data_IF_842375587548
#
_entry.id   IF_842375587548
#
_cell.length_a   1.000
_cell.length_b   1.000
_cell.length_c   1.000
_cell.angle_alpha   90.00
_cell.angle_beta   90.00
_cell.angle_gamma   90.00
#
_symmetry.space_group_name_H-M   'P 1'
#
loop_
_entity.id
_entity.type
_entity.pdbx_description
1 polymer ?
#
# COMPACT_ATOMS: atom_id res chain seq x y z
N UNK A 1 -37.35 -16.07 17.09
CA UNK A 1 -37.33 -17.00 16.58
C UNK A 1 -36.60 -16.44 15.00
N UNK A 2 -35.61 -16.86 14.93
CA UNK A 2 -35.01 -17.40 13.70
C UNK A 2 -33.26 -17.90 13.40
N UNK A 3 -33.92 -19.39 12.40
CA UNK A 3 -32.49 -20.07 12.24
C UNK A 3 -31.88 -19.53 11.60
N UNK A 4 -30.37 -19.26 11.81
CA UNK A 4 -29.05 -19.41 11.33
C UNK A 4 -28.26 -20.57 10.91
N UNK A 5 -29.06 -20.93 10.01
CA UNK A 5 -27.78 -22.49 9.35
C UNK A 5 -26.30 -22.19 9.51
N UNK A 6 -25.78 -22.81 10.15
CA UNK A 6 -24.00 -23.12 9.96
C UNK A 6 -24.12 -24.25 8.76
N UNK A 7 -22.80 -23.80 8.10
CA UNK A 7 -21.75 -24.34 7.04
C UNK A 7 -20.87 -23.93 7.27
N UNK A 8 -19.41 -24.31 7.03
CA UNK A 8 -19.58 -26.08 6.95
C UNK A 8 -18.54 -26.32 5.92
N UNK A 9 -17.51 -26.75 5.70
CA UNK A 9 -16.00 -26.98 5.12
C UNK A 9 -15.27 -25.89 4.12
N UNK A 10 -13.91 -26.26 4.59
CA UNK A 10 -12.95 -26.96 3.82
C UNK A 10 -13.02 -27.20 2.39
N UNK A 11 -11.74 -26.67 1.94
CA UNK A 11 -11.63 -26.78 0.51
C UNK A 11 -9.90 -26.34 0.22
N UNK A 12 -8.88 -26.85 0.65
CA UNK A 12 -7.93 -26.91 0.02
C UNK A 12 -7.39 -27.17 -1.03
N UNK A 13 -7.65 -26.36 -1.99
CA UNK A 13 -7.26 -27.17 -3.50
C UNK A 13 -5.96 -26.89 -3.90
N UNK A 14 -5.46 -28.55 -3.64
CA UNK A 14 -3.99 -28.21 -3.81
C UNK A 14 -4.22 -28.46 -5.03
N UNK A 15 -3.35 -27.69 -6.38
CA UNK A 15 -2.78 -27.47 -7.59
C UNK A 15 -2.19 -28.40 -7.84
N UNK A 16 -2.56 -30.15 -7.70
CA UNK A 16 -0.73 -30.91 -8.56
C UNK A 16 -0.54 -30.42 -9.81
N UNK A 17 0.46 -30.22 -10.11
CA UNK A 17 0.80 -30.02 -11.28
C UNK A 17 1.01 -31.28 -12.03
N UNK A 18 0.78 -32.38 -12.35
CA UNK A 18 0.84 -33.95 -12.98
C UNK A 18 1.38 -33.42 -14.33
N UNK A 19 2.62 -33.10 -14.41
CA UNK A 19 3.17 -33.53 -15.85
C UNK A 19 2.59 -34.79 -16.19
N UNK A 20 1.75 -34.79 -17.14
CA UNK A 20 1.66 -36.35 -18.19
C UNK A 20 2.72 -36.18 -19.02
N UNK A 21 3.89 -37.41 -18.51
CA UNK A 21 4.77 -37.92 -19.44
C UNK A 21 4.21 -38.94 -20.92
N UNK A 22 4.39 -37.84 -21.92
CA UNK A 22 4.42 -38.61 -22.85
C UNK A 22 5.09 -40.16 -23.21
N UNK A 23 4.31 -40.82 -23.00
CA UNK A 23 5.50 -42.24 -23.55
C UNK A 23 5.79 -42.05 -24.70
N UNK A 24 7.03 -42.24 -25.58
CA UNK A 24 6.93 -42.76 -26.26
C UNK A 24 7.65 -44.02 -26.50
N UNK A 25 6.41 -44.96 -27.72
CA UNK A 25 6.44 -45.97 -28.06
C UNK A 25 6.95 -46.01 -29.32
N UNK A 26 8.14 -46.60 -30.24
CA UNK A 26 8.44 -46.68 -31.21
C UNK A 26 7.73 -48.17 -32.08
N UNK A 27 7.21 -48.53 -32.52
CA UNK A 27 6.94 -50.23 -32.70
C UNK A 27 6.79 -50.23 -34.24
N UNK A 28 7.50 -51.30 -34.59
CA UNK A 28 8.19 -51.45 -35.88
C UNK A 28 7.20 -52.57 -36.89
N UNK A 29 7.22 -52.00 -37.82
CA UNK A 29 7.08 -52.53 -38.93
C UNK A 29 6.93 -54.54 -38.39
N UNK A 30 5.68 -54.62 -39.46
CA UNK A 30 5.53 -55.57 -39.43
C UNK A 30 4.43 -55.59 -40.84
N UNK A 31 5.57 -55.71 -42.38
CA UNK A 31 5.71 -55.82 -43.65
C UNK A 31 4.22 -56.59 -43.78
N UNK A 32 3.07 -56.62 -44.17
CA UNK A 32 2.41 -57.94 -45.07
C UNK A 32 1.49 -57.45 -45.96
N UNK A 33 1.59 -58.70 -46.94
CA UNK A 33 1.56 -58.71 -48.57
C UNK A 33 -0.11 -57.86 -49.09
N UNK A 34 -0.02 -57.31 -50.37
CA UNK A 34 -0.39 -57.06 -51.07
C UNK A 34 -1.61 -58.02 -51.78
N UNK A 35 -2.79 -57.42 -50.76
CA UNK A 35 -4.34 -57.89 -51.41
C UNK A 35 -4.51 -57.06 -52.89
N UNK A 36 -4.26 -57.62 -53.99
CA UNK A 36 -4.91 -57.58 -55.00
C UNK A 36 -6.46 -57.66 -54.89
N UNK A 37 -6.87 -56.22 -54.59
CA UNK A 37 -8.56 -55.96 -54.34
C UNK A 37 -9.31 -54.70 -55.03
N UNK A 38 -9.52 -54.87 -56.05
CA UNK A 38 -10.97 -55.06 -57.33
C UNK A 38 -10.72 -53.24 -57.20
N UNK A 39 -10.27 -52.26 -58.33
CA UNK A 39 -10.73 -51.18 -59.00
C UNK A 39 -12.75 -51.52 -58.57
N UNK A 40 -13.29 -50.78 -57.42
CA UNK A 40 -14.58 -50.71 -57.38
C UNK A 40 -14.53 -48.90 -57.93
N UNK A 41 -14.90 -48.80 -58.83
CA UNK A 41 -15.52 -47.60 -58.95
C UNK A 41 -16.46 -47.01 -58.49
N UNK A 42 -15.76 -46.17 -57.44
CA UNK A 42 -16.44 -45.21 -56.23
C UNK A 42 -16.80 -44.43 -56.86
N UNK A 43 -18.45 -44.99 -56.36
CA UNK A 43 -19.73 -44.24 -57.17
C UNK A 43 -19.38 -42.93 -56.87
N UNK A 44 -19.24 -41.55 -58.16
CA UNK A 44 -18.82 -40.25 -57.84
C UNK A 44 -20.09 -39.60 -56.90
N UNK A 45 -19.91 -39.41 -55.94
CA UNK A 45 -20.99 -39.26 -54.79
C UNK A 45 -20.84 -37.26 -55.38
N UNK A 46 -21.79 -36.62 -56.32
CA UNK A 46 -21.87 -35.42 -56.15
C UNK A 46 -22.27 -34.88 -54.92
N UNK A 47 -21.58 -33.97 -54.38
CA UNK A 47 -22.19 -33.41 -53.04
C UNK A 47 -23.94 -33.06 -53.38
N UNK A 48 -24.58 -33.34 -52.91
CA UNK A 48 -26.03 -32.47 -52.87
C UNK A 48 -25.82 -31.49 -51.68
N UNK A 49 -25.28 -30.89 -52.35
CA UNK A 49 -24.64 -29.35 -50.97
C UNK A 49 -26.80 -28.63 -51.37
N UNK A 50 -27.37 -28.99 -50.23
CA UNK A 50 -28.49 -28.28 -50.07
C UNK A 50 -28.04 -26.54 -49.80
N UNK A 51 -29.16 -26.29 -50.63
CA UNK A 51 -29.02 -24.39 -50.54
C UNK A 51 -28.92 -23.67 -49.26
N UNK A 52 -29.66 -24.70 -48.19
CA UNK A 52 -29.97 -24.02 -46.37
C UNK A 52 -28.43 -24.62 -45.83
N UNK A 53 -27.82 -25.71 -45.89
CA UNK A 53 -25.90 -26.12 -45.75
C UNK A 53 -25.41 -24.99 -46.24
N UNK A 54 -25.48 -24.25 -47.39
CA UNK A 54 -25.03 -23.04 -48.13
C UNK A 54 -24.98 -22.47 -47.48
N UNK A 55 -26.23 -21.68 -47.24
CA UNK A 55 -26.40 -20.31 -46.49
C UNK A 55 -26.25 -20.43 -44.93
N UNK A 56 -26.84 -21.28 -44.56
CA UNK A 56 -25.79 -21.83 -42.88
C UNK A 56 -24.39 -21.75 -42.80
N UNK A 57 -23.45 -21.78 -43.71
CA UNK A 57 -21.86 -21.80 -43.84
C UNK A 57 -21.82 -20.28 -44.30
N UNK A 58 -22.11 -20.00 -45.05
CA UNK A 58 -21.72 -18.56 -45.46
C UNK A 58 -22.31 -17.86 -44.33
N UNK A 59 -23.32 -18.10 -43.53
CA UNK A 59 -23.66 -16.97 -42.27
C UNK A 59 -22.72 -17.41 -41.01
N UNK A 60 -22.28 -18.52 -40.95
CA UNK A 60 -21.15 -19.01 -40.10
C UNK A 60 -19.78 -18.64 -40.21
N UNK A 61 -19.29 -18.37 -41.69
CA UNK A 61 -18.27 -17.91 -41.99
C UNK A 61 -17.95 -16.26 -41.37
N UNK A 62 -19.46 -15.48 -41.79
CA UNK A 62 -20.18 -14.09 -41.89
C UNK A 62 -19.54 -13.99 -40.02
N UNK A 63 -20.66 -14.90 -39.01
CA UNK A 63 -20.00 -14.60 -37.56
C UNK A 63 -18.47 -15.07 -37.48
N UNK A 64 -18.14 -15.49 -37.88
CA UNK A 64 -16.33 -16.22 -37.24
C UNK A 64 -15.80 -15.00 -38.02
N UNK A 65 -15.76 -14.25 -39.04
CA UNK A 65 -14.98 -13.35 -39.41
C UNK A 65 -15.22 -11.85 -38.63
N UNK A 66 -16.21 -11.64 -38.32
CA UNK A 66 -16.81 -10.83 -37.40
C UNK A 66 -16.00 -10.76 -36.00
N UNK A 67 -16.40 -11.86 -35.43
CA UNK A 67 -15.37 -12.45 -33.98
C UNK A 67 -14.32 -12.25 -33.94
N UNK A 68 -13.58 -12.57 -35.51
CA UNK A 68 -12.01 -12.46 -35.98
C UNK A 68 -11.51 -10.69 -35.37
N UNK A 69 -12.38 -9.75 -36.02
CA UNK A 69 -12.20 -8.08 -36.33
C UNK A 69 -12.50 -7.93 -34.88
N UNK A 70 -13.64 -7.92 -34.30
CA UNK A 70 -13.76 -7.65 -32.94
C UNK A 70 -12.93 -7.91 -31.69
N UNK A 71 -12.37 -9.44 -32.23
CA UNK A 71 -11.44 -9.55 -31.44
C UNK A 71 -9.64 -8.56 -31.38
N UNK A 72 -9.55 -8.33 -32.86
CA UNK A 72 -8.32 -7.63 -32.97
C UNK A 72 -8.58 -6.35 -32.60
N UNK A 73 -9.58 -5.91 -32.90
CA UNK A 73 -9.84 -4.25 -32.56
C UNK A 73 -9.56 -4.16 -30.83
N UNK A 74 -10.48 -5.31 -30.14
CA UNK A 74 -10.06 -5.48 -28.84
C UNK A 74 -8.65 -5.00 -27.96
N UNK A 75 -7.76 -6.21 -29.11
CA UNK A 75 -6.97 -6.39 -28.49
C UNK A 75 -5.54 -4.65 -28.93
N UNK A 76 -6.16 -4.46 -29.88
CA UNK A 76 -5.74 -2.63 -30.34
C UNK A 76 -6.29 -1.77 -29.45
N UNK A 77 -7.10 -2.02 -28.67
CA UNK A 77 -7.49 -1.03 -27.93
C UNK A 77 -6.90 -1.06 -26.25
N UNK A 78 -6.76 -2.15 -25.75
CA UNK A 78 -6.19 -2.44 -24.43
C UNK A 78 -4.73 -2.21 -24.84
N UNK A 79 -4.17 -2.36 -26.21
CA UNK A 79 -2.90 -2.59 -26.29
C UNK A 79 -2.60 -0.85 -26.00
N UNK A 80 -3.06 0.16 -26.53
CA UNK A 80 -3.40 1.80 -26.46
C UNK A 80 -3.56 2.11 -24.66
N UNK A 81 -5.13 1.58 -24.05
CA UNK A 81 -5.41 1.78 -22.99
C UNK A 81 -4.28 1.74 -21.76
N UNK A 82 -3.47 0.26 -21.78
CA UNK A 82 -2.28 0.17 -21.23
C UNK A 82 -1.28 1.42 -20.82
N UNK A 83 -0.92 1.98 -21.36
CA UNK A 83 0.15 3.22 -21.50
C UNK A 83 -0.59 4.37 -20.78
N UNK A 84 -1.79 4.39 -21.81
CA UNK A 84 -2.41 5.69 -20.90
C UNK A 84 -2.75 5.73 -19.87
N UNK A 85 -3.13 4.73 -19.34
CA UNK A 85 -2.96 4.45 -18.09
C UNK A 85 -2.20 4.12 -17.16
N UNK A 86 -1.04 3.57 -16.97
CA UNK A 86 0.16 3.44 -16.55
C UNK A 86 0.57 5.42 -16.52
N UNK A 87 0.25 5.72 -17.91
CA UNK A 87 0.76 7.11 -17.80
C UNK A 87 -0.16 8.55 -16.87
N UNK A 88 -1.14 8.03 -16.88
CA UNK A 88 -2.05 8.61 -15.55
C UNK A 88 -2.19 8.00 -14.57
N UNK A 89 -1.49 7.57 -14.46
CA UNK A 89 -1.02 7.05 -12.80
C UNK A 89 -0.07 7.44 -12.43
N UNK A 90 1.41 7.74 -13.46
CA UNK A 90 2.51 8.32 -12.93
C UNK A 90 1.91 9.88 -12.88
N UNK A 91 1.21 10.55 -14.11
CA UNK A 91 0.75 12.03 -13.72
C UNK A 91 0.28 12.54 -12.45
N UNK A 92 -0.83 11.23 -11.90
CA UNK A 92 -1.55 11.41 -10.82
C UNK A 92 -0.22 11.22 -9.44
N UNK A 93 0.68 10.52 -10.10
CA UNK A 93 1.38 10.42 -8.40
C UNK A 93 2.40 11.74 -8.56
N UNK A 94 2.92 11.90 -9.42
CA UNK A 94 3.30 13.41 -9.68
C UNK A 94 2.35 14.61 -8.69
N UNK A 95 1.44 14.65 -9.08
CA UNK A 95 1.14 15.86 -8.28
C UNK A 95 0.27 15.27 -6.85
N UNK A 96 0.95 14.37 -6.84
CA UNK A 96 0.43 13.60 -5.70
C UNK A 96 -1.08 13.04 -5.03
N UNK A 97 -1.70 12.97 -6.03
CA UNK A 97 -3.08 12.24 -5.86
C UNK A 97 -2.93 11.01 -5.69
N UNK A 98 -3.90 10.68 -4.84
CA UNK A 98 -3.89 8.72 -3.71
C UNK A 98 -4.46 8.42 -5.22
N UNK A 99 -4.01 7.48 -5.41
CA UNK A 99 -5.29 6.09 -6.48
C UNK A 99 -5.70 4.67 -5.57
N UNK A 100 -6.86 4.90 -4.90
CA UNK A 100 -7.31 3.87 -3.93
C UNK A 100 -8.14 2.76 -5.01
N UNK A 101 -7.19 1.83 -4.90
CA UNK A 101 -7.36 0.52 -5.69
C UNK A 101 -8.13 -0.44 -5.18
N UNK A 102 -8.02 -0.65 -4.22
CA UNK A 102 -8.56 -1.74 -2.61
C UNK A 102 -9.57 -0.82 -1.34
N UNK A 103 -10.69 -0.41 -1.64
CA UNK A 103 -10.70 0.61 -0.36
C UNK A 103 -10.71 -0.13 0.85
N UNK A 104 -10.21 -1.45 1.39
CA UNK A 104 -10.54 -1.93 2.85
C UNK A 104 -8.70 -1.67 2.54
N UNK A 105 -8.17 -1.79 2.03
CA UNK A 105 -5.92 -1.14 2.31
C UNK A 105 -6.04 0.61 2.70
N UNK A 106 -4.96 0.65 3.82
CA UNK A 106 -4.61 1.95 3.96
C UNK A 106 -3.71 2.11 2.94
N UNK A 107 -4.15 3.50 2.28
CA UNK A 107 -3.02 3.97 1.54
C UNK A 107 -1.96 5.35 2.06
N UNK A 108 -0.93 5.75 1.88
CA UNK A 108 0.08 6.48 2.10
C UNK A 108 0.70 7.15 0.53
N UNK A 109 0.80 8.59 0.58
CA UNK A 109 1.88 8.64 -0.61
C UNK A 109 2.54 9.82 0.60
N UNK A 110 3.63 10.48 0.18
CA UNK A 110 4.79 11.40 0.49
C UNK A 110 4.11 12.69 -0.52
N UNK A 111 3.49 13.95 0.14
CA UNK A 111 3.55 15.07 -1.38
C UNK A 111 4.96 15.40 -1.34
N UNK A 112 5.12 15.82 -2.54
CA UNK A 112 6.47 16.72 -2.81
C UNK A 112 6.56 18.16 -2.22
N UNK A 113 8.21 18.25 -1.66
CA UNK A 113 7.87 19.45 -0.43
C UNK A 113 8.06 20.91 -1.30
N UNK A 114 7.53 21.46 -0.70
CA UNK A 114 7.94 23.30 -1.15
C UNK A 114 8.67 23.91 -0.37
N UNK A 115 9.13 23.57 0.92
CA UNK A 115 9.48 24.15 2.27
C UNK A 115 10.62 23.30 2.83
N UNK A 116 11.62 23.21 3.34
CA UNK A 116 12.76 22.71 4.16
C UNK A 116 11.82 22.19 5.45
N UNK A 117 11.60 21.13 5.77
CA UNK A 117 11.51 20.97 7.13
C UNK A 117 9.81 20.94 7.33
N UNK A 118 9.41 20.63 6.15
CA UNK A 118 7.72 20.35 6.18
C UNK A 118 7.39 18.75 5.54
N UNK A 119 7.31 18.30 6.22
CA UNK A 119 6.62 16.93 5.23
C UNK A 119 5.33 16.65 5.00
N UNK A 120 4.50 16.78 4.28
CA UNK A 120 3.51 16.29 4.01
C UNK A 120 2.99 15.19 3.52
N UNK A 121 2.25 14.37 3.84
CA UNK A 121 1.32 13.27 3.48
C UNK A 121 -0.32 13.13 3.32
N UNK A 122 -0.72 12.30 2.07
CA UNK A 122 -1.50 12.14 1.79
C UNK A 122 -2.35 10.53 2.42
N UNK A 123 -3.09 10.36 2.95
CA UNK A 123 -3.29 9.01 3.69
C UNK A 123 -5.05 8.75 3.49
N UNK A 124 -5.29 7.62 2.84
CA UNK A 124 -6.75 7.05 2.72
C UNK A 124 -6.71 6.10 3.85
N UNK A 125 -7.40 6.49 4.86
CA UNK A 125 -8.11 5.21 5.63
C UNK A 125 -9.39 4.82 5.62
N UNK A 126 -9.29 3.53 5.66
CA UNK A 126 -10.39 2.60 5.12
C UNK A 126 -11.64 2.73 5.70
N UNK A 127 -12.95 2.81 5.36
CA UNK A 127 -14.36 2.58 6.50
C UNK A 127 -14.55 1.43 7.52
N UNK A 128 -15.28 2.01 7.97
CA UNK A 128 -15.60 0.70 9.85
C UNK A 128 -14.66 0.65 10.52
N UNK A 129 -13.62 1.62 10.75
CA UNK A 129 -12.48 1.41 11.70
C UNK A 129 -12.31 2.72 12.20
N UNK A 130 -12.20 2.84 13.33
CA UNK A 130 -11.57 4.14 14.06
C UNK A 130 -10.15 4.31 14.36
N UNK A 131 -9.44 5.57 13.61
CA UNK A 131 -7.87 4.95 13.34
C UNK A 131 -7.04 6.88 14.12
N UNK A 132 -6.28 6.72 14.37
CA UNK A 132 -5.56 7.67 15.03
C UNK A 132 -3.95 8.07 14.08
N UNK A 133 -3.79 9.24 14.25
CA UNK A 133 -2.59 9.98 13.82
C UNK A 133 -1.46 10.34 15.02
N UNK A 134 -0.59 9.64 15.30
CA UNK A 134 0.30 10.10 16.50
C UNK A 134 1.52 10.52 15.83
N UNK A 135 2.50 11.17 16.82
CA UNK A 135 4.06 11.71 16.58
C UNK A 135 4.48 11.01 18.41
N UNK A 136 5.46 11.12 18.34
CA UNK A 136 6.48 10.51 19.48
C UNK A 136 7.72 11.86 19.23
N UNK A 137 8.14 12.69 20.32
CA UNK A 137 9.60 13.45 19.61
C UNK A 137 10.58 12.78 21.03
N UNK A 138 12.10 12.05 20.75
CA UNK A 138 12.64 11.51 21.72
C UNK A 138 12.32 10.15 22.21
N UNK A 139 12.91 9.33 22.77
CA UNK A 139 13.23 8.52 23.55
C UNK A 139 12.56 7.48 22.35
N UNK A 140 13.23 7.58 21.03
CA UNK A 140 12.21 6.39 19.82
C UNK A 140 12.56 5.46 20.23
N UNK A 141 11.23 4.51 19.99
CA UNK A 141 11.39 3.04 20.31
C UNK A 141 12.43 2.79 19.38
N UNK A 142 13.60 1.69 19.64
CA UNK A 142 14.31 0.86 18.89
C UNK A 142 14.53 0.11 18.66
N UNK A 143 15.08 -0.86 17.18
CA UNK A 143 14.68 -2.56 17.07
C UNK A 143 13.48 -2.68 16.40
N UNK A 144 12.91 -4.20 17.25
CA UNK A 144 11.45 -4.41 16.91
C UNK A 144 10.40 -3.91 17.97
N UNK A 145 11.01 -3.13 18.59
CA UNK A 145 9.90 -2.08 19.60
C UNK A 145 9.10 -1.25 18.59
N UNK A 146 9.62 -0.88 17.51
CA UNK A 146 9.15 -0.01 16.49
C UNK A 146 8.13 -0.69 15.31
N UNK A 147 7.66 -2.11 15.25
CA UNK A 147 6.92 -2.63 14.84
C UNK A 147 5.59 -3.08 16.07
N UNK A 148 6.01 -2.30 16.92
CA UNK A 148 5.18 -2.09 18.29
C UNK A 148 4.19 -0.96 19.16
N UNK A 149 5.06 0.15 18.16
CA UNK A 149 4.62 1.45 18.17
C UNK A 149 3.06 1.61 18.68
N UNK A 150 2.76 2.41 20.04
CA UNK A 150 1.52 2.35 20.34
C UNK A 150 1.39 4.03 21.41
N UNK A 151 0.28 4.43 20.92
CA UNK A 151 -0.27 6.16 21.86
C UNK A 151 0.00 5.10 23.51
N UNK A 152 0.99 6.45 24.25
CA UNK A 152 1.01 5.95 25.58
C UNK A 152 -0.21 6.63 26.14
N UNK A 153 -0.86 5.87 27.35
CA UNK A 153 -1.88 5.87 28.05
C UNK A 153 -2.90 5.27 27.80
N UNK A 154 -3.98 5.09 28.71
CA UNK A 154 -4.65 3.78 28.97
C UNK A 154 -5.49 3.62 27.62
N UNK A 155 -5.77 4.63 26.86
CA UNK A 155 -6.79 4.75 25.48
C UNK A 155 -5.78 5.17 24.57
N UNK A 156 -6.34 4.82 23.28
CA UNK A 156 -5.86 5.48 21.96
C UNK A 156 -6.80 6.97 21.90
N UNK A 157 -6.52 7.93 21.62
CA UNK A 157 -7.32 9.35 21.13
C UNK A 157 -8.90 8.66 20.31
N UNK A 158 -9.83 8.78 20.98
CA UNK A 158 -11.39 8.58 20.00
C UNK A 158 -11.21 9.76 18.98
N UNK A 159 -12.15 9.09 17.63
CA UNK A 159 -12.17 9.73 16.32
C UNK A 159 -12.13 11.54 16.42
N UNK A 160 -12.16 12.30 17.55
CA UNK A 160 -12.64 13.31 17.43
C UNK A 160 -12.15 13.98 18.70
N UNK A 161 -10.92 13.78 19.69
CA UNK A 161 -9.85 13.56 20.43
C UNK A 161 -8.38 13.81 20.64
N UNK A 162 -7.79 14.73 21.12
CA UNK A 162 -6.37 15.14 20.98
C UNK A 162 -6.20 14.69 22.25
N UNK A 163 -5.65 13.48 22.02
CA UNK A 163 -4.47 13.27 23.89
C UNK A 163 -3.15 13.53 23.53
N UNK A 164 -2.30 13.87 24.44
CA UNK A 164 -1.20 14.19 24.64
C UNK A 164 -0.15 13.67 26.24
N UNK A 165 0.68 12.58 25.96
CA UNK A 165 1.57 12.17 26.78
C UNK A 165 3.09 11.91 27.28
N UNK A 166 3.49 11.28 27.95
CA UNK A 166 4.05 10.60 28.20
C UNK A 166 4.32 8.84 26.89
N UNK A 167 5.56 9.02 26.65
CA UNK A 167 5.57 7.02 26.18
C UNK A 167 6.10 6.78 27.00
N UNK A 168 6.33 5.09 26.91
CA UNK A 168 6.58 4.22 27.90
C UNK A 168 7.98 4.74 28.14
N UNK A 169 8.78 5.16 27.71
CA UNK A 169 10.08 5.50 27.74
C UNK A 169 10.57 7.29 27.69
N UNK A 170 9.77 7.51 28.15
CA UNK A 170 9.66 8.90 28.46
C UNK A 170 9.25 9.91 27.56
N UNK A 171 9.14 9.61 26.11
CA UNK A 171 9.52 10.27 24.94
C UNK A 171 8.13 11.12 25.07
N UNK A 172 7.97 12.59 24.14
CA UNK A 172 6.48 13.30 24.44
C UNK A 172 5.74 12.43 23.13
N UNK A 173 4.32 11.96 23.58
CA UNK A 173 3.47 11.25 22.34
C UNK A 173 2.75 12.65 22.45
N UNK A 174 1.91 13.03 21.43
CA UNK A 174 0.84 13.22 21.16
C UNK A 174 0.43 12.52 20.08
N UNK A 175 -1.74 12.92 19.71
CA UNK A 175 -1.74 11.99 18.84
C UNK A 175 -3.71 12.53 18.87
N UNK A 176 -3.93 12.26 17.62
CA UNK A 176 -5.39 12.46 17.26
C UNK A 176 -6.29 11.65 16.50
N UNK A 177 -7.60 11.48 17.18
CA UNK A 177 -8.02 10.08 16.09
C UNK A 177 -8.59 11.22 15.34
N UNK A 178 -8.93 9.98 14.39
CA UNK A 178 -9.59 10.36 12.77
C UNK A 178 -10.55 9.50 12.41
N UNK A 179 -11.44 9.70 11.30
CA UNK A 179 -12.37 8.95 11.05
C UNK A 179 -11.96 8.52 9.69
N UNK A 180 -12.53 7.74 9.03
CA UNK A 180 -12.17 6.96 7.58
C UNK A 180 -12.20 8.01 6.69
N UNK A 181 -11.47 7.88 5.67
CA UNK A 181 -11.49 8.42 4.16
C UNK A 181 -9.90 9.27 4.09
N UNK A 182 -10.07 10.12 3.50
CA UNK A 182 -8.72 10.83 2.91
C UNK A 182 -8.58 11.78 4.05
N UNK A 183 -7.22 11.82 4.13
CA UNK A 183 -6.76 13.04 5.25
C UNK A 183 -5.46 13.62 4.72
N UNK A 184 -4.61 14.85 4.77
CA UNK A 184 -3.56 15.86 4.98
C UNK A 184 -2.95 15.41 6.44
N UNK A 185 -1.75 14.57 6.23
CA UNK A 185 -1.00 14.92 7.42
C UNK A 185 0.06 15.54 6.91
N UNK A 186 0.36 17.14 7.78
CA UNK A 186 1.51 18.15 7.48
C UNK A 186 2.20 17.46 8.95
N UNK A 187 3.56 17.70 8.98
CA UNK A 187 4.26 17.67 10.26
C UNK A 187 5.23 18.82 9.80
N UNK A 188 5.93 19.78 10.29
CA UNK A 188 6.23 20.98 10.16
C UNK A 188 7.31 21.46 11.14
N UNK A 189 8.50 21.04 11.23
CA UNK A 189 9.39 21.85 12.11
C UNK A 189 9.51 23.04 12.06
N UNK A 190 9.79 23.98 13.17
CA UNK A 190 9.43 25.64 12.68
C UNK A 190 10.59 25.70 14.13
N UNK A 191 11.35 27.20 14.00
CA UNK A 191 11.76 27.80 15.25
C UNK A 191 11.37 29.16 15.55
N UNK A 192 11.13 29.29 16.59
CA UNK A 192 10.13 30.55 17.31
C UNK A 192 11.17 31.57 17.34
N UNK A 193 10.83 32.51 17.86
CA UNK A 193 11.58 34.04 17.71
C UNK A 193 12.52 33.98 18.61
N UNK A 194 12.48 33.44 19.68
CA UNK A 194 13.65 32.60 20.88
C UNK A 194 14.42 31.76 19.90
N UNK A 195 14.50 30.59 19.35
CA UNK A 195 15.13 30.05 18.49
C UNK A 195 15.11 28.83 18.74
N UNK A 196 14.44 28.64 19.34
CA UNK A 196 13.65 27.57 19.90
C UNK A 196 12.71 26.13 18.64
N UNK A 197 13.09 25.78 19.13
CA UNK A 197 12.69 24.58 17.60
C UNK A 197 11.50 23.37 18.28
N UNK A 198 10.48 23.47 17.77
CA UNK A 198 9.64 22.90 17.64
C UNK A 198 8.82 22.30 16.53
N UNK A 199 7.91 21.30 16.71
CA UNK A 199 6.87 21.18 15.18
C UNK A 199 5.56 20.55 15.67
N UNK A 200 4.93 20.89 14.59
CA UNK A 200 3.36 21.03 14.74
C UNK A 200 3.21 19.76 14.03
N UNK A 201 2.34 19.01 14.49
CA UNK A 201 1.30 18.14 13.62
C UNK A 201 -0.26 18.34 13.31
N UNK A 202 -0.33 18.45 12.08
CA UNK A 202 -1.49 18.23 11.57
C UNK A 202 -2.14 17.53 10.94
N UNK A 203 -3.26 17.00 11.28
CA UNK A 203 -3.95 16.08 10.01
C UNK A 203 -5.38 16.74 10.34
N UNK A 204 -6.16 16.32 8.43
CA UNK A 204 -7.45 16.61 8.55
C UNK A 204 -7.85 16.04 7.35
N UNK A 205 -9.06 16.49 6.66
CA UNK A 205 -9.62 16.49 5.49
C UNK A 205 -8.50 16.89 4.54
N UNK A 206 -8.32 16.80 3.34
CA UNK A 206 -7.89 17.61 2.05
C UNK A 206 -8.94 18.39 1.79
N UNK A 207 -8.12 20.07 1.54
CA UNK A 207 -8.88 21.19 1.41
C UNK A 207 -9.60 22.25 2.08
N UNK A 208 -9.53 21.24 3.57
CA UNK A 208 -10.24 22.41 5.01
C UNK A 208 -9.01 22.97 5.53
N UNK A 209 -8.91 24.42 5.70
CA UNK A 209 -8.02 25.20 6.37
C UNK A 209 -8.36 24.85 8.21
N UNK A 210 -9.47 23.91 8.42
CA UNK A 210 -9.62 24.15 9.62
C UNK A 210 -8.37 23.03 10.40
N UNK A 211 -7.93 23.28 11.50
CA UNK A 211 -6.33 22.21 11.68
C UNK A 211 -7.08 22.17 13.45
N UNK A 212 -6.86 20.48 13.26
CA UNK A 212 -6.63 19.76 14.47
C UNK A 212 -5.47 19.55 14.45
N UNK A 213 -4.48 20.48 15.40
CA UNK A 213 -3.04 20.25 15.28
C UNK A 213 -2.85 20.41 16.60
N UNK A 214 -1.66 19.59 17.01
CA UNK A 214 -0.77 20.21 18.39
C UNK A 214 0.59 20.20 18.24
N UNK A 215 1.64 21.12 19.18
CA UNK A 215 2.55 21.57 19.28
C UNK A 215 3.14 20.39 20.47
N UNK A 216 4.31 20.35 20.11
CA UNK A 216 4.80 19.62 21.33
C UNK A 216 6.39 20.34 21.34
N UNK A 217 6.34 21.14 22.74
CA UNK A 217 7.34 21.91 23.06
C UNK A 217 8.51 21.50 23.33
N UNK A 218 9.73 22.15 22.78
CA UNK A 218 11.12 21.43 22.57
C UNK A 218 11.37 21.68 24.94
N UNK A 219 12.00 20.06 24.77
CA UNK A 219 12.86 20.32 26.26
C UNK A 219 14.27 20.47 26.30
N UNK A 220 14.64 21.14 27.22
CA UNK A 220 16.13 20.87 27.58
C UNK A 220 16.75 19.95 27.03
N UNK A 221 18.56 19.98 26.57
CA UNK A 221 18.83 18.88 25.93
C UNK A 221 18.12 17.54 25.51
N UNK A 222 16.98 18.08 24.88
CA UNK A 222 16.52 16.93 23.85
C UNK A 222 16.02 17.76 22.61
N UNK A 223 16.13 16.38 21.40
CA UNK A 223 15.84 17.23 20.22
C UNK A 223 13.90 17.61 20.52
N UNK A 224 13.59 18.95 19.78
CA UNK A 224 14.51 19.56 18.72
C UNK A 224 15.56 20.72 19.33
N UNK A 225 15.64 21.18 20.76
CA UNK A 225 16.30 21.69 21.51
C UNK A 225 17.62 22.09 21.29
N UNK A 226 18.26 20.77 21.16
CA UNK A 226 19.47 20.59 21.32
C UNK A 226 21.07 21.24 20.23
N UNK A 227 20.01 21.27 19.26
CA UNK A 227 20.21 21.58 17.88
C UNK A 227 21.17 23.49 18.63
N UNK A 228 20.30 24.15 19.41
CA UNK A 228 20.79 25.68 20.07
C UNK A 228 22.27 25.36 21.13
N UNK A 229 22.60 24.24 21.52
CA UNK A 229 23.85 24.12 22.05
C UNK A 229 25.08 24.52 21.05
N UNK A 230 25.66 25.84 21.00
CA UNK A 230 26.73 26.42 20.15
C UNK A 230 28.00 24.82 20.60
N UNK A 231 28.00 24.57 18.94
CA UNK A 231 28.48 23.21 18.92
C UNK A 231 30.09 23.80 19.66
N UNK A 232 30.66 22.98 20.75
CA UNK A 232 31.97 23.01 21.16
C UNK A 232 32.75 23.07 19.89
N UNK A 233 33.73 23.45 19.94
CA UNK A 233 34.86 23.20 18.89
C UNK A 233 35.63 22.00 19.06
N UNK A 234 35.54 21.24 18.32
CA UNK A 234 35.51 19.58 18.32
C UNK A 234 34.92 18.80 18.27
N UNK A 235 33.20 19.21 18.17
CA UNK A 235 32.39 18.30 18.69
C UNK A 235 32.13 17.79 16.61
N UNK A 236 31.41 16.66 16.59
CA UNK A 236 31.03 15.98 15.61
C UNK A 236 30.23 16.55 14.70
N UNK A 237 29.69 16.56 13.59
CA UNK A 237 28.46 17.57 13.21
C UNK A 237 27.39 16.03 13.18
N UNK A 238 26.55 16.39 14.30
CA UNK A 238 25.26 15.83 13.90
C UNK A 238 24.73 15.03 12.69
N UNK A 239 24.55 14.33 12.39
CA UNK A 239 24.12 13.70 11.49
C UNK A 239 22.59 13.48 11.59
N UNK A 240 21.95 13.62 10.83
CA UNK A 240 20.40 13.06 10.85
C UNK A 240 20.32 11.78 9.74
N UNK A 241 19.41 11.18 9.82
CA UNK A 241 18.34 9.74 9.08
C UNK A 241 17.00 10.22 8.80
N UNK A 242 16.25 9.66 7.63
CA UNK A 242 14.93 9.90 7.38
C UNK A 242 14.88 8.25 6.91
N UNK A 243 13.76 7.94 7.37
CA UNK A 243 13.05 6.50 7.22
C UNK A 243 11.34 6.95 7.19
N UNK A 244 10.40 5.90 7.03
CA UNK A 244 9.30 5.87 7.06
C UNK A 244 9.21 5.73 5.55
N UNK A 245 7.65 6.83 5.09
CA UNK A 245 7.32 7.02 3.40
C UNK A 245 8.10 8.13 3.31
N UNK A 246 9.31 7.69 2.75
CA UNK A 246 10.57 8.96 2.18
C UNK A 246 10.18 9.40 0.55
N UNK A 247 9.38 8.20 -0.14
CA UNK A 247 9.39 8.67 -1.98
C UNK A 247 8.06 9.05 -1.96
N UNK A 248 7.66 10.00 -2.93
CA UNK A 248 6.46 9.89 -3.71
C UNK A 248 5.88 9.07 -4.45
N UNK A 249 6.24 7.62 -4.07
CA UNK A 249 5.21 6.55 -4.05
C UNK A 249 4.06 5.72 -3.22
N UNK A 250 3.23 5.32 -4.17
CA UNK A 250 1.69 5.15 -2.84
C UNK A 250 2.47 3.43 -2.66
N UNK A 251 2.37 3.55 -1.43
CA UNK A 251 2.51 2.44 -0.38
C UNK A 251 1.07 2.12 -0.11
N UNK A 252 0.57 0.75 0.09
CA UNK A 252 -0.44 0.04 0.05
C UNK A 252 -0.42 -0.92 1.27
N UNK A 253 -1.04 -0.76 2.61
CA UNK A 253 -0.68 -1.39 3.62
C UNK A 253 -2.32 -2.34 3.73
N UNK A 254 -2.03 -3.99 4.11
CA UNK A 254 -2.96 -4.13 4.71
C UNK A 254 -3.48 -3.84 6.41
N UNK A 255 -4.69 -3.54 6.76
CA UNK A 255 -5.10 -2.82 7.88
C UNK A 255 -5.04 -3.81 8.93
N UNK A 256 -4.22 -4.94 8.78
CA UNK A 256 -4.08 -5.85 9.84
C UNK A 256 -2.28 -5.68 10.32
N UNK A 257 -1.47 -5.00 9.31
CA UNK A 257 -0.72 -4.10 9.77
C UNK A 257 -0.08 -3.25 10.51
N UNK A 258 -0.95 -2.62 10.87
CA UNK A 258 -0.82 -1.38 12.06
C UNK A 258 0.42 -1.16 12.42
N UNK A 259 1.49 -0.60 13.09
CA UNK A 259 1.05 0.88 12.73
C UNK A 259 1.34 1.38 11.60
N UNK A 260 1.37 2.46 10.26
CA UNK A 260 1.97 2.75 9.49
C UNK A 260 2.76 4.30 9.72
N UNK A 261 4.18 3.90 9.62
CA UNK A 261 5.10 5.39 10.47
C UNK A 261 5.22 5.70 8.57
N UNK A 262 4.70 6.86 9.11
CA UNK A 262 4.64 7.63 7.76
C UNK A 262 6.02 8.82 7.99
N UNK A 263 6.39 9.17 8.89
CA UNK A 263 7.90 9.94 9.27
C UNK A 263 8.57 8.96 10.73
N UNK A 264 9.72 8.60 10.29
CA UNK A 264 10.83 8.29 11.13
C UNK A 264 12.08 9.30 10.87
N UNK A 265 12.00 10.45 11.37
CA UNK A 265 13.09 11.11 11.66
C UNK A 265 14.45 10.75 13.03
N UNK A 266 15.47 10.70 12.82
CA UNK A 266 16.61 10.29 13.68
C UNK A 266 17.51 11.42 13.59
N UNK A 267 18.22 11.99 15.07
CA UNK A 267 19.11 12.66 15.42
C UNK A 267 20.50 11.93 15.60
N UNK A 268 21.43 11.55 14.70
CA UNK A 268 23.00 11.11 15.52
C UNK A 268 23.42 12.08 16.11
N UNK A 269 23.79 11.35 17.43
CA UNK A 269 24.90 12.20 18.46
C UNK A 269 26.10 11.26 18.65
N UNK A 270 27.06 12.28 19.30
CA UNK A 270 28.35 11.31 19.85
C UNK A 270 27.86 9.98 20.51
N UNK A 271 27.96 9.42 20.07
CA UNK A 271 27.98 7.77 20.83
C UNK A 271 27.13 6.40 20.16
N UNK A 272 26.30 7.29 19.05
CA UNK A 272 25.61 6.54 18.07
C UNK A 272 26.39 6.13 17.03
N UNK A 273 26.27 4.71 16.60
CA UNK A 273 27.02 4.37 15.96
C UNK A 273 25.84 4.09 14.45
N UNK A 274 24.15 3.57 14.67
CA UNK A 274 23.67 3.59 13.75
C UNK A 274 22.19 4.33 13.68
N UNK A 275 21.89 5.11 13.38
CA UNK A 275 20.28 5.66 13.48
C UNK A 275 19.21 5.27 14.12
N UNK A 276 19.22 3.80 13.52
CA UNK A 276 18.64 2.50 14.20
C UNK A 276 18.34 2.68 15.84
N UNK A 277 19.94 2.98 16.36
CA UNK A 277 19.98 3.02 17.71
C UNK A 277 19.60 4.60 18.62
N UNK A 278 19.36 5.30 17.48
CA UNK A 278 19.22 7.18 18.17
C UNK A 278 17.59 6.84 18.86
N UNK A 279 17.71 7.39 20.02
CA UNK A 279 16.29 7.55 20.12
C UNK A 279 15.95 8.90 20.51
N UNK A 280 17.07 9.48 20.05
CA UNK A 280 17.00 11.23 19.73
C UNK A 280 15.98 11.49 18.15
N UNK A 281 15.01 12.31 17.81
CA UNK A 281 14.61 12.50 17.23
C UNK A 281 12.67 12.86 16.91
N UNK A 282 11.88 12.32 16.08
CA UNK A 282 10.75 12.40 15.44
C UNK A 282 10.02 11.33 14.94
N UNK A 283 9.04 10.53 15.58
CA UNK A 283 8.13 9.80 14.86
C UNK A 283 7.14 10.08 14.59
N UNK A 284 6.32 9.73 13.60
CA UNK A 284 4.95 10.01 13.64
C UNK A 284 4.16 8.70 12.53
N UNK A 285 3.32 8.32 13.27
CA UNK A 285 2.68 7.00 12.54
C UNK A 285 1.00 7.46 12.25
N UNK A 286 0.49 6.60 11.66
CA UNK A 286 -1.11 5.91 11.88
C UNK A 286 -1.45 4.82 12.38
N UNK A 287 -2.17 4.60 13.88
CA UNK A 287 -2.59 3.68 14.16
C UNK A 287 -3.58 3.31 14.10
N UNK A 288 -4.49 2.43 14.66
CA UNK A 288 -5.79 1.97 15.05
C UNK A 288 -6.36 2.06 16.30
N UNK A 289 -7.62 2.39 17.04
CA UNK A 289 -8.24 3.13 18.34
C UNK A 289 -8.22 1.57 18.67
N UNK A 290 -9.14 0.51 17.86
CA UNK A 290 -9.38 -0.54 18.40
C UNK A 290 -8.72 -1.80 18.81
N UNK A 291 -7.59 -1.72 18.09
CA UNK A 291 -6.42 -2.54 18.52
C UNK A 291 -5.92 -2.79 20.10
N UNK A 292 -6.03 -1.65 20.90
CA UNK A 292 -6.48 -1.87 22.86
C UNK A 292 -6.99 -2.23 22.94
N UNK A 293 -7.77 -3.09 22.66
CA UNK A 293 -9.26 -3.59 23.58
C UNK A 293 -8.94 -5.30 23.48
N UNK A 294 -7.85 -5.56 22.62
CA UNK A 294 -7.98 -7.33 22.23
C UNK A 294 -6.84 -7.90 23.20
N UNK A 295 -6.02 -7.28 24.21
CA UNK A 295 -5.20 -7.92 24.88
C UNK A 295 -4.83 -7.65 26.60
N UNK A 296 -6.03 -7.31 26.95
CA UNK A 296 -6.62 -7.17 28.08
C UNK A 296 -7.34 -8.50 28.71
N UNK A 297 -7.02 -9.56 28.26
CA UNK A 297 -7.84 -10.58 28.50
C UNK A 297 -6.64 -11.78 28.94
#
# INVERSE_FOLDING_TARGET
MGWGRSGGAEGESSIVTGFRGSNFAPERLLSEPNRMQKDSERPRRRPRVSLLNLLLLLTTAALAVGLYQARQENIRILARVGPLEAENKRLRAEQGALTVEDPQKVYAIRLPEIMESVWRYRVYLPPGRDYYVAAQANDLPQGEAMLRVRFGGDQPPGTSTIASGRAKNGGRQAGMGRAPGEILVTVRLYTNDEGEKAFTLRAGPPGRQGSTGFAIPSEPDKWPAIEKVERQPGEEPRSFSYGGITEARQNAYPVTRMPIILLNYRVMHSGVRSSADSDEGLLVWVGRADEHLQETE
#
